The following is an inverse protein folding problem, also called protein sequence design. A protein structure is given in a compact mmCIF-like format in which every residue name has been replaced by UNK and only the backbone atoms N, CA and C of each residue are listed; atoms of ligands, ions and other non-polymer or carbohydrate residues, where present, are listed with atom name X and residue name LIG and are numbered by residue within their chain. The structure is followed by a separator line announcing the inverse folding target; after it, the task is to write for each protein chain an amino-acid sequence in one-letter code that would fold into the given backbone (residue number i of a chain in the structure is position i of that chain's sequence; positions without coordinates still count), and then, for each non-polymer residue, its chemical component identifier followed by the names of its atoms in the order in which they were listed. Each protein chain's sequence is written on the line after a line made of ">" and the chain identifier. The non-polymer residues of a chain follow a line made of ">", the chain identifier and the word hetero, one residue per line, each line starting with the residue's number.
data_IF_314951113690
#
_entry.id   IF_314951113690
#
_cell.length_a   1.000
_cell.length_b   1.000
_cell.length_c   1.000
_cell.angle_alpha   90.00
_cell.angle_beta   90.00
_cell.angle_gamma   90.00
#
_symmetry.space_group_name_H-M   'P 1'
#
loop_
_entity.id
_entity.type
_entity.pdbx_description
1 polymer ?
#
# COMPACT_ATOMS: atom_id res chain seq x y z
N UNK A 1 -18.64 -16.13 -9.04
CA UNK A 1 -17.19 -16.95 -8.54
C UNK A 1 -16.53 -16.59 -8.67
N UNK A 2 -15.21 -16.25 -7.70
CA UNK A 2 -14.10 -15.02 -8.13
C UNK A 2 -13.61 -15.27 -9.08
N UNK A 3 -13.41 -14.58 -10.60
CA UNK A 3 -12.55 -14.75 -11.26
C UNK A 3 -11.96 -14.68 -11.21
N UNK A 4 -10.54 -15.98 -11.37
CA UNK A 4 -9.45 -15.78 -10.98
C UNK A 4 -8.60 -14.99 -11.79
N UNK A 5 -7.61 -14.53 -11.65
CA UNK A 5 -6.82 -13.12 -12.23
C UNK A 5 -5.88 -14.11 -13.72
N UNK A 6 -5.61 -13.42 -14.43
CA UNK A 6 -4.79 -14.09 -15.61
C UNK A 6 -3.24 -13.44 -15.56
N UNK A 7 -2.50 -14.18 -16.24
CA UNK A 7 -1.38 -13.45 -16.52
C UNK A 7 -0.54 -13.34 -15.27
N UNK A 8 0.03 -12.08 -15.21
CA UNK A 8 0.72 -11.47 -14.37
C UNK A 8 0.75 -11.61 -12.94
N UNK A 9 -1.13 -11.33 -12.63
CA UNK A 9 -1.81 -11.26 -11.32
C UNK A 9 -2.32 -12.58 -11.13
N UNK A 10 -2.44 -13.80 -12.07
CA UNK A 10 -2.35 -15.22 -11.40
C UNK A 10 -2.36 -15.67 -10.17
N UNK A 11 -1.42 -15.08 -9.74
CA UNK A 11 -0.98 -15.49 -7.87
C UNK A 11 -1.59 -14.50 -6.99
N UNK A 12 -2.56 -13.58 -7.07
CA UNK A 12 -2.85 -13.07 -6.50
C UNK A 12 -4.49 -13.00 -6.47
N UNK A 13 -5.15 -13.35 -5.10
CA UNK A 13 -6.54 -13.44 -4.68
C UNK A 13 -7.45 -11.90 -4.78
N UNK A 14 -8.31 -12.11 -5.41
CA UNK A 14 -9.09 -10.26 -5.33
C UNK A 14 -10.32 -10.15 -4.32
N UNK A 15 -10.32 -9.53 -4.25
CA UNK A 15 -11.09 -8.71 -3.13
C UNK A 15 -11.94 -7.65 -3.65
N UNK A 16 -13.18 -7.63 -3.12
CA UNK A 16 -14.05 -6.42 -3.56
C UNK A 16 -15.03 -6.23 -2.79
N UNK A 17 -15.33 -5.04 -2.18
CA UNK A 17 -16.69 -4.56 -1.21
C UNK A 17 -17.37 -3.61 -1.56
N UNK A 18 -18.37 -2.96 -1.92
CA UNK A 18 -19.18 -1.91 -1.46
C UNK A 18 -19.04 -1.38 -3.58
N UNK A 19 -19.33 -2.83 -3.95
CA UNK A 19 -19.40 -2.44 -5.61
C UNK A 19 -18.21 -2.13 -6.33
N UNK A 20 -16.88 -2.04 -5.38
CA UNK A 20 -15.47 -2.26 -6.00
C UNK A 20 -15.65 -3.10 -7.18
N UNK A 21 -14.78 -3.54 -8.49
CA UNK A 21 -14.56 -4.46 -9.50
C UNK A 21 -12.99 -4.39 -9.67
N UNK A 22 -12.52 -5.57 -10.24
CA UNK A 22 -11.49 -5.64 -10.97
C UNK A 22 -11.82 -6.02 -12.59
N UNK A 23 -11.15 -5.12 -13.28
CA UNK A 23 -10.62 -5.39 -15.12
C UNK A 23 -9.54 -5.76 -15.46
N UNK A 24 -9.26 -6.29 -16.02
CA UNK A 24 -8.07 -6.83 -16.65
C UNK A 24 -8.28 -6.42 -17.38
N UNK A 25 -7.71 -5.08 -18.47
CA UNK A 25 -7.64 -4.32 -19.52
C UNK A 25 -5.92 -4.61 -20.38
N UNK A 26 -6.39 -4.84 -21.63
CA UNK A 26 -4.74 -5.59 -22.40
C UNK A 26 -3.70 -6.08 -21.64
N UNK A 27 -2.86 -5.13 -20.35
CA UNK A 27 -1.86 -5.90 -19.67
C UNK A 27 -1.72 -5.19 -18.42
N UNK A 28 -2.91 -4.49 -18.17
CA UNK A 28 -3.50 -3.50 -16.63
C UNK A 28 -4.29 -4.60 -16.15
N UNK A 29 -4.31 -4.09 -15.13
CA UNK A 29 -5.15 -4.58 -14.00
C UNK A 29 -5.50 -3.47 -13.29
N UNK A 30 -6.78 -2.63 -13.63
CA UNK A 30 -7.56 -1.84 -13.08
C UNK A 30 -8.38 -2.27 -11.44
N UNK A 31 -8.16 -1.75 -10.30
CA UNK A 31 -8.73 -1.91 -9.08
C UNK A 31 -9.85 -0.78 -9.34
N UNK A 32 -10.73 -0.51 -9.03
CA UNK A 32 -12.18 0.32 -9.07
C UNK A 32 -13.01 0.49 -7.74
N UNK A 33 -13.30 1.36 -7.58
CA UNK A 33 -14.37 1.91 -6.43
C UNK A 33 -15.24 3.07 -7.10
N UNK A 34 -16.65 2.59 -6.80
CA UNK A 34 -17.65 3.27 -7.51
C UNK A 34 -17.85 4.76 -6.53
N UNK A 35 -18.45 5.46 -7.17
CA UNK A 35 -19.16 6.56 -6.09
C UNK A 35 -19.82 6.23 -4.60
N UNK A 36 -19.12 6.09 -3.60
CA UNK A 36 -19.70 5.70 -2.54
C UNK A 36 -20.10 6.84 -1.51
N UNK A 37 -21.03 6.84 -0.97
CA UNK A 37 -21.34 8.09 0.65
C UNK A 37 -20.68 7.09 1.64
N UNK A 38 -20.35 8.53 2.34
CA UNK A 38 -19.44 8.15 3.99
C UNK A 38 -19.95 7.59 5.19
N UNK A 39 -21.25 6.49 4.73
CA UNK A 39 -21.41 5.43 5.68
C UNK A 39 -21.75 4.21 5.04
N UNK A 40 -20.47 4.03 3.99
CA UNK A 40 -20.68 2.63 3.44
C UNK A 40 -19.48 2.34 2.65
N UNK A 41 -18.67 1.22 2.87
CA UNK A 41 -17.30 0.59 2.74
C UNK A 41 -17.03 0.37 0.89
N UNK A 42 -16.27 0.66 0.39
CA UNK A 42 -15.94 0.40 -0.96
C UNK A 42 -14.53 -0.02 -0.76
N UNK A 43 -14.33 -1.16 -1.88
CA UNK A 43 -13.15 -1.75 -1.59
C UNK A 43 -12.12 -2.63 -2.87
N UNK A 44 -11.74 -2.50 -3.48
CA UNK A 44 -10.97 -3.09 -4.84
C UNK A 44 -9.38 -3.52 -4.21
N UNK A 45 -9.35 -4.52 -4.24
CA UNK A 45 -8.22 -5.50 -3.55
C UNK A 45 -7.54 -6.59 -4.78
N UNK A 46 -6.15 -6.60 -4.58
CA UNK A 46 -5.85 -7.96 -4.83
C UNK A 46 -4.57 -8.12 -3.71
N UNK A 47 -4.96 -9.22 -3.14
CA UNK A 47 -3.76 -9.50 -2.18
C UNK A 47 -3.57 -11.27 -1.92
N UNK A 48 -2.57 -12.20 -1.14
CA UNK A 48 -2.26 -12.94 -1.59
C UNK A 48 -1.80 -13.69 0.03
N UNK A 49 -2.73 -13.53 0.86
CA UNK A 49 -2.82 -13.69 2.51
C UNK A 49 -3.92 -13.98 3.12
N UNK A 50 -5.29 -13.22 2.37
CA UNK A 50 -6.46 -13.55 3.25
C UNK A 50 -7.14 -14.31 3.56
N UNK A 51 -6.74 -16.03 2.72
CA UNK A 51 -6.92 -17.07 3.11
C UNK A 51 -6.02 -17.61 3.96
N UNK A 52 -4.90 -16.96 4.34
CA UNK A 52 -3.79 -17.70 5.21
C UNK A 52 -3.97 -17.25 6.64
N UNK A 53 -3.34 -17.96 7.78
CA UNK A 53 -3.44 -17.39 8.90
C UNK A 53 -1.97 -16.20 9.38
N UNK A 54 -2.15 -15.01 9.66
CA UNK A 54 -0.85 -14.10 9.76
C UNK A 54 0.87 -14.82 9.67
N UNK A 55 0.71 -15.92 10.39
CA UNK A 55 2.21 -16.68 10.90
C UNK A 55 2.13 -17.47 9.72
N UNK A 56 1.96 -17.48 8.54
CA UNK A 56 1.90 -17.61 7.07
C UNK A 56 1.92 -17.21 5.97
N UNK A 57 1.94 -15.70 6.13
CA UNK A 57 1.83 -14.86 5.09
C UNK A 57 3.35 -15.07 4.73
N UNK A 58 3.54 -14.70 3.17
CA UNK A 58 4.40 -15.53 2.20
C UNK A 58 5.71 -14.84 2.16
N UNK A 59 5.76 -13.69 2.89
CA UNK A 59 6.87 -12.86 2.72
C UNK A 59 7.87 -12.37 3.98
N UNK A 60 8.92 -12.18 3.46
CA UNK A 60 10.12 -12.12 5.03
C UNK A 60 11.09 -11.67 4.16
N UNK A 61 11.83 -10.54 4.81
CA UNK A 61 13.31 -10.44 3.97
C UNK A 61 14.42 -11.46 4.41
N UNK A 62 15.22 -11.47 2.78
CA UNK A 62 15.64 -10.78 1.86
C UNK A 62 14.72 -10.64 0.76
N UNK A 63 13.80 -9.62 0.02
CA UNK A 63 12.94 -9.41 -0.74
C UNK A 63 12.98 -8.22 -1.94
N UNK A 64 12.80 -8.19 -3.23
CA UNK A 64 13.11 -6.95 -4.02
C UNK A 64 11.38 -7.00 -4.93
N UNK A 65 11.07 -5.78 -4.63
CA UNK A 65 9.59 -5.76 -5.16
C UNK A 65 9.66 -4.59 -6.13
N UNK A 66 9.23 -4.78 -7.44
CA UNK A 66 9.01 -4.12 -8.03
C UNK A 66 7.53 -3.75 -8.60
N UNK A 67 6.71 -2.85 -8.85
CA UNK A 67 5.31 -2.46 -9.22
C UNK A 67 5.48 -1.28 -10.27
N UNK A 68 4.87 -1.32 -11.51
CA UNK A 68 4.52 -0.19 -12.26
C UNK A 68 3.12 0.12 -11.64
N UNK A 69 2.64 1.08 -11.38
CA UNK A 69 1.33 1.70 -11.13
C UNK A 69 0.92 3.31 -11.25
N UNK A 70 0.05 3.73 -11.32
CA UNK A 70 -1.14 4.93 -11.65
C UNK A 70 -2.39 4.60 -11.01
N UNK A 71 -2.41 6.20 -10.52
CA UNK A 71 -4.32 6.50 -9.76
C UNK A 71 -4.34 7.16 -10.49
N UNK A 72 -6.01 7.38 -10.03
CA UNK A 72 -7.29 8.12 -11.06
C UNK A 72 -6.80 9.52 -10.93
N UNK A 73 -6.73 9.59 -9.23
CA UNK A 73 -6.46 10.97 -8.98
C UNK A 73 -5.04 11.81 -8.54
N UNK A 74 -5.13 12.83 -8.40
CA UNK A 74 -3.92 13.81 -7.73
C UNK A 74 -3.91 13.34 -6.14
N UNK A 75 -2.81 13.82 -5.27
CA UNK A 75 -2.78 13.67 -3.79
C UNK A 75 -3.38 15.07 -3.78
N UNK A 76 -4.30 15.26 -2.52
CA UNK A 76 -4.35 15.99 -1.84
C UNK A 76 -3.59 17.33 -1.41
N UNK A 77 -3.26 18.45 -2.22
CA UNK A 77 -2.46 19.21 -1.57
C UNK A 77 -2.22 19.75 -0.04
N UNK A 78 -1.01 19.63 0.13
CA UNK A 78 -0.49 19.88 1.54
C UNK A 78 -1.01 20.91 2.01
N UNK A 79 -1.15 22.36 0.98
CA UNK A 79 -1.40 23.52 2.31
C UNK A 79 -3.19 24.00 2.20
N UNK A 80 -3.66 23.12 0.90
CA UNK A 80 -4.83 23.50 1.02
C UNK A 80 -5.98 22.45 2.15
N UNK A 81 -5.19 21.32 2.58
CA UNK A 81 -5.81 20.04 3.66
C UNK A 81 -5.86 20.81 5.07
N UNK A 82 -5.26 21.66 5.56
CA UNK A 82 -5.10 22.52 6.55
C UNK A 82 -5.68 23.44 7.65
N UNK A 83 -6.87 23.63 6.06
CA UNK A 83 -8.08 24.78 5.87
C UNK A 83 -8.91 24.50 4.64
N UNK A 84 -9.75 23.78 4.17
CA UNK A 84 -10.27 23.85 3.23
C UNK A 84 -11.72 24.22 3.27
N UNK A 85 -12.05 24.46 4.16
CA UNK A 85 -13.36 25.79 4.92
C UNK A 85 -12.77 27.03 4.27
N UNK A 86 -11.97 27.37 4.47
CA UNK A 86 -11.77 28.77 3.69
C UNK A 86 -11.57 29.03 2.43
N UNK A 87 -11.78 28.92 1.39
CA UNK A 87 -12.15 28.56 -0.09
C UNK A 87 -12.59 28.02 -0.81
N UNK A 88 -13.46 27.97 -1.14
CA UNK A 88 -14.55 27.43 -2.34
C UNK A 88 -13.26 26.44 -3.41
N UNK A 89 -11.87 27.02 -3.72
CA UNK A 89 -10.62 26.38 -4.37
C UNK A 89 -10.57 25.44 -4.07
N UNK A 90 -9.81 25.15 -2.58
CA UNK A 90 -9.64 24.37 -1.43
C UNK A 90 -11.09 23.16 -1.58
N UNK A 91 -11.90 23.54 -1.23
CA UNK A 91 -13.24 22.75 -1.15
C UNK A 91 -13.15 21.84 -2.59
N UNK A 92 -13.10 22.50 -3.63
CA UNK A 92 -12.72 21.78 -5.05
C UNK A 92 -11.65 20.89 -5.30
N UNK A 93 -10.11 21.59 -4.97
CA UNK A 93 -8.85 20.44 -5.21
C UNK A 93 -9.36 19.43 -4.34
N UNK A 94 -9.61 19.39 -3.29
CA UNK A 94 -10.07 18.25 -2.04
C UNK A 94 -10.80 17.33 -2.63
N UNK A 95 -11.92 17.63 -3.23
CA UNK A 95 -13.13 17.05 -4.17
C UNK A 95 -12.51 15.99 -5.03
N UNK A 96 -11.91 17.29 -5.72
CA UNK A 96 -11.19 16.43 -7.07
C UNK A 96 -9.76 15.63 -6.63
N UNK A 97 -9.30 15.30 -5.28
CA UNK A 97 -8.20 14.67 -5.19
C UNK A 97 -8.67 13.30 -5.11
N UNK A 98 -7.51 12.02 -4.67
CA UNK A 98 -7.85 10.58 -4.44
C UNK A 98 -8.66 10.57 -3.00
N UNK A 99 -9.85 10.23 -2.53
CA UNK A 99 -10.26 10.17 -1.59
C UNK A 99 -10.06 8.27 -0.73
N UNK A 100 -9.66 8.46 0.64
CA UNK A 100 -9.60 7.32 0.95
C UNK A 100 -8.30 6.63 1.17
N UNK A 101 -8.00 5.58 0.72
CA UNK A 101 -6.72 5.15 1.16
C UNK A 101 -6.32 4.09 0.03
N UNK A 102 -5.12 4.40 -0.64
CA UNK A 102 -4.63 3.25 -1.75
C UNK A 102 -3.71 3.23 -1.94
N UNK A 103 -2.56 1.97 -1.99
CA UNK A 103 -1.26 1.78 -2.51
C UNK A 103 -0.97 0.51 -2.51
N UNK A 104 0.31 -0.32 -1.97
CA UNK A 104 0.99 -1.06 -2.16
C UNK A 104 1.87 -1.75 -1.30
N UNK A 105 1.81 -2.93 -1.45
CA UNK A 105 3.82 -3.33 -0.52
C UNK A 105 3.16 -4.75 0.11
N UNK A 106 3.56 -4.73 1.80
CA UNK A 106 3.50 -5.61 2.57
C UNK A 106 3.15 -5.27 3.73
N UNK A 107 2.24 -6.03 4.48
CA UNK A 107 1.96 -5.77 5.77
C UNK A 107 1.41 -6.70 6.68
N UNK A 108 1.28 -6.70 7.40
CA UNK A 108 0.51 -8.09 8.64
C UNK A 108 -0.71 -8.17 8.57
N UNK A 109 -1.46 -7.00 7.87
CA UNK A 109 -3.18 -7.00 8.18
C UNK A 109 -3.44 -7.10 9.63
N UNK A 110 -3.21 -5.70 10.51
CA UNK A 110 -3.42 -5.76 12.25
C UNK A 110 -5.46 -5.86 12.09
N UNK A 111 -6.02 -5.75 11.23
CA UNK A 111 -7.33 -5.34 11.29
C UNK A 111 -8.08 -6.82 11.19
N UNK A 112 -8.68 -6.81 11.69
CA UNK A 112 -10.12 -7.79 10.68
C UNK A 112 -10.89 -7.37 9.75
N UNK A 113 -11.42 -8.50 8.82
CA UNK A 113 -11.87 -8.06 7.41
C UNK A 113 -13.42 -7.42 7.14
N UNK A 114 -13.80 -6.96 8.40
CA UNK A 114 -15.25 -6.59 8.31
C UNK A 114 -15.05 -5.54 9.23
N UNK A 115 -13.68 -4.70 9.98
CA UNK A 115 -13.76 -3.50 10.75
C UNK A 115 -13.91 -4.04 12.74
N UNK A 116 -13.77 -5.15 12.68
CA UNK A 116 -14.21 -6.08 14.03
C UNK A 116 -12.74 -5.30 15.18
N UNK A 117 -11.88 -4.81 14.79
CA UNK A 117 -10.77 -3.92 15.96
C UNK A 117 -9.42 -4.32 15.57
N UNK A 118 -8.25 -3.87 15.91
CA UNK A 118 -6.70 -3.67 15.94
C UNK A 118 -6.78 -5.19 16.66
N UNK A 119 -6.40 -6.57 16.00
CA UNK A 119 -5.89 -7.73 16.77
C UNK A 119 -4.56 -8.00 16.45
N UNK A 120 -3.83 -6.90 16.04
CA UNK A 120 -1.93 -7.19 16.29
C UNK A 120 -1.24 -6.16 16.09
N UNK A 121 -0.33 -5.68 16.57
CA UNK A 121 0.93 -4.83 16.09
C UNK A 121 0.44 -4.34 14.56
N UNK A 122 0.67 -3.05 14.00
CA UNK A 122 1.05 -2.90 12.33
C UNK A 122 2.50 -3.22 12.52
N UNK A 123 2.61 -4.11 11.30
CA UNK A 123 3.87 -4.13 10.66
C UNK A 123 3.86 -4.38 8.71
N UNK A 124 4.38 -2.93 8.72
CA UNK A 124 4.30 -2.67 7.11
C UNK A 124 5.66 -2.30 6.47
N UNK A 125 5.86 -2.38 5.13
CA UNK A 125 7.15 -1.52 4.42
C UNK A 125 6.17 -1.58 2.80
N UNK A 126 5.90 -0.69 2.54
CA UNK A 126 4.77 -0.21 1.59
C UNK A 126 4.96 1.46 1.08
N UNK A 127 4.30 1.32 -0.02
CA UNK A 127 3.65 2.68 -0.58
C UNK A 127 2.21 2.79 -0.61
N UNK A 128 1.97 3.77 0.35
CA UNK A 128 0.41 4.07 1.12
C UNK A 128 0.57 5.62 0.38
N UNK A 129 -1.10 5.96 0.30
CA UNK A 129 -1.95 7.13 0.56
C UNK A 129 -2.88 7.09 1.14
N UNK A 130 -3.17 8.35 1.76
CA UNK A 130 -4.42 8.28 2.32
C UNK A 130 -4.71 9.98 2.59
N UNK A 131 -6.04 10.24 1.89
CA UNK A 131 -6.54 11.47 1.73
C UNK A 131 -6.89 12.00 3.35
N UNK A 132 -7.43 13.54 3.47
CA UNK A 132 -7.64 13.74 4.55
C UNK A 132 -9.32 13.04 5.00
N UNK A 133 -9.93 12.98 6.05
CA UNK A 133 -9.31 13.45 7.32
C UNK A 133 -8.43 11.99 7.76
N UNK A 134 -7.68 11.70 6.90
CA UNK A 134 -6.70 10.95 7.83
C UNK A 134 -5.97 11.94 8.15
N UNK A 135 -5.13 11.03 9.28
CA UNK A 135 -4.01 11.66 9.91
C UNK A 135 -3.00 10.63 11.09
N UNK A 136 -1.97 9.72 10.25
CA UNK A 136 -1.40 9.19 10.69
C UNK A 136 0.60 9.63 11.05
N UNK A 137 0.40 11.04 11.69
CA UNK A 137 1.54 11.44 11.54
C UNK A 137 2.60 10.97 12.56
N UNK A 138 2.67 9.68 12.23
CA UNK A 138 4.02 9.34 13.02
C UNK A 138 5.17 9.43 12.83
N UNK A 139 5.79 9.89 12.52
CA UNK A 139 6.96 10.66 12.08
C UNK A 139 7.13 12.17 12.18
N UNK A 140 7.87 12.93 12.99
CA UNK A 140 7.98 14.06 13.29
C UNK A 140 8.34 14.93 11.96
N UNK A 141 7.30 15.69 11.74
CA UNK A 141 7.78 16.45 10.31
C UNK A 141 7.49 16.02 9.20
N UNK A 142 6.53 14.90 9.47
CA UNK A 142 5.39 14.09 8.26
C UNK A 142 4.66 14.18 8.37
N UNK A 143 3.62 15.01 7.03
CA UNK A 143 2.47 15.27 7.45
C UNK A 143 1.60 13.89 7.98
N UNK A 144 0.33 13.75 8.60
CA UNK A 144 -0.41 12.35 8.79
C UNK A 144 -1.15 11.83 7.05
N UNK A 145 -1.01 12.01 6.28
CA UNK A 145 -1.68 12.10 4.84
C UNK A 145 -0.80 12.57 3.49
N UNK A 146 -1.18 11.92 2.70
CA UNK A 146 -0.58 11.94 1.54
C UNK A 146 0.18 10.67 0.98
N UNK A 147 0.54 11.11 -0.28
CA UNK A 147 1.76 9.58 -0.82
C UNK A 147 3.05 9.48 -0.56
N UNK A 148 2.96 7.98 0.31
CA UNK A 148 4.39 7.72 0.68
C UNK A 148 5.06 6.90 0.81
N UNK A 149 6.16 6.75 0.94
CA UNK A 149 7.25 5.39 1.31
C UNK A 149 6.89 5.53 2.77
N UNK A 150 6.76 4.11 3.39
CA UNK A 150 6.25 4.25 4.77
C UNK A 150 6.64 2.50 5.23
N UNK A 151 7.41 2.73 6.49
CA UNK A 151 7.62 1.36 7.33
C UNK A 151 7.28 1.66 8.45
N UNK A 152 6.67 0.78 9.38
CA UNK A 152 6.33 0.71 10.80
C UNK A 152 6.78 -0.68 11.16
N UNK A 153 7.11 -0.85 12.12
CA UNK A 153 7.79 -2.04 12.97
C UNK A 153 7.61 -2.13 13.51
N UNK A 154 6.64 -2.51 14.27
CA UNK A 154 6.27 -2.96 15.99
C UNK A 154 6.14 -4.22 16.84
N UNK A 155 7.27 -5.37 16.36
CA UNK A 155 7.97 -6.43 16.34
C UNK A 155 8.70 -6.79 17.74
N UNK A 156 8.67 -5.35 18.22
CA UNK A 156 9.85 -5.27 19.11
C UNK A 156 8.83 -5.80 20.73
N UNK A 157 7.98 -5.76 20.84
CA UNK A 157 6.40 -6.38 21.90
C UNK A 157 6.10 -7.90 21.40
N UNK A 158 6.14 -8.93 21.87
CA UNK A 158 6.03 -10.33 21.78
C UNK A 158 4.32 -9.80 22.14
N UNK A 159 3.20 -10.57 20.63
CA UNK A 159 2.21 -10.30 21.60
C UNK A 159 1.24 -10.84 22.57
N UNK A 160 1.96 -11.81 23.40
CA UNK A 160 2.10 -12.58 24.61
C UNK A 160 1.73 -11.08 25.90
N UNK A 161 2.91 -10.18 25.29
CA UNK A 161 2.99 -8.93 26.18
C UNK A 161 2.02 -8.11 26.12
N UNK A 162 1.76 -7.87 24.50
CA UNK A 162 0.81 -6.48 24.13
C UNK A 162 -0.47 -6.93 24.96
N UNK A 163 -1.03 -8.11 24.77
CA UNK A 163 -2.23 -8.43 25.13
C UNK A 163 -2.74 -7.84 26.94
N UNK A 164 -1.94 -8.48 27.77
CA UNK A 164 -2.11 -7.30 29.31
C UNK A 164 -1.48 -5.87 29.07
N UNK A 165 -0.42 -5.50 28.13
CA UNK A 165 -0.13 -3.87 28.45
C UNK A 165 -0.91 -3.05 27.15
N UNK A 166 -2.02 -3.58 26.49
CA UNK A 166 -2.99 -2.77 25.59
C UNK A 166 -4.30 -2.87 26.77
N UNK A 167 -4.82 -3.87 27.78
CA UNK A 167 -5.65 -3.68 28.63
C UNK A 167 -5.03 -2.64 29.29
N UNK A 168 -3.66 -2.68 30.20
CA UNK A 168 -3.59 -1.60 31.34
C UNK A 168 -3.26 -0.31 30.37
N UNK A 169 -2.75 -0.56 29.56
CA UNK A 169 -3.09 0.94 28.54
C UNK A 169 -4.04 1.76 28.34
N UNK A 170 -5.12 0.60 27.83
CA UNK A 170 -6.54 1.07 27.85
C UNK A 170 -7.11 1.64 29.15
N UNK A 171 -6.50 0.87 30.32
CA UNK A 171 -7.01 1.79 31.74
C UNK A 171 -6.15 2.93 32.20
N UNK A 172 -5.39 3.16 31.51
CA UNK A 172 -4.44 3.94 32.09
C UNK A 172 -4.81 5.22 30.76
N UNK A 173 -5.12 5.62 29.77
CA UNK A 173 -5.79 6.10 29.19
C UNK A 173 -7.13 6.64 29.81
N UNK A 174 -7.66 6.30 30.54
CA UNK A 174 -8.60 6.65 31.14
C UNK A 174 -8.48 7.56 31.83
N UNK A 175 -7.31 7.61 32.52
CA UNK A 175 -6.87 8.72 33.64
C UNK A 175 -6.04 9.88 32.82
N UNK A 176 -6.71 11.10 33.45
CA UNK A 176 -6.43 12.39 32.91
C UNK A 176 -4.82 12.41 33.34
N UNK A 177 -3.84 12.95 31.84
CA UNK A 177 -2.46 13.03 32.22
C UNK A 177 -2.05 11.86 31.98
N UNK A 178 -2.08 10.55 31.91
CA UNK A 178 -0.83 9.15 32.10
C UNK A 178 -1.32 8.91 30.23
N UNK A 179 -2.42 8.94 30.02
CA UNK A 179 -2.35 8.54 28.87
C UNK A 179 -1.08 9.11 27.60
N UNK A 180 -1.45 10.46 27.56
CA UNK A 180 -0.25 10.75 26.75
C UNK A 180 1.41 10.09 27.01
N UNK A 181 1.58 9.67 28.34
CA UNK A 181 3.11 9.23 28.97
C UNK A 181 3.18 7.45 27.89
N UNK A 182 1.79 6.90 28.28
CA UNK A 182 1.40 5.72 27.64
C UNK A 182 2.02 5.66 26.26
N UNK A 183 1.16 6.69 25.56
CA UNK A 183 1.46 6.95 24.33
C UNK A 183 2.81 7.61 23.43
N UNK A 184 3.46 8.07 24.45
CA UNK A 184 4.76 8.64 24.28
C UNK A 184 5.79 6.89 24.26
N UNK A 185 5.24 6.05 24.89
CA UNK A 185 6.38 4.95 25.50
C UNK A 185 6.01 4.09 23.98
N UNK A 186 5.30 4.15 23.86
CA UNK A 186 4.43 2.92 22.87
C UNK A 186 5.06 3.61 21.12
N UNK A 187 5.00 5.04 20.91
CA UNK A 187 5.85 5.63 19.99
C UNK A 187 7.05 5.17 19.82
N UNK A 188 7.73 5.44 20.75
CA UNK A 188 9.02 4.90 20.65
C UNK A 188 9.43 3.39 21.00
N UNK A 189 8.30 2.76 21.05
CA UNK A 189 9.05 1.06 20.86
C UNK A 189 8.77 0.76 19.52
N UNK A 190 7.76 1.67 18.35
CA UNK A 190 7.75 1.39 17.55
C UNK A 190 8.51 1.93 16.52
N UNK A 191 9.54 1.38 15.54
CA UNK A 191 10.19 2.47 14.56
C UNK A 191 9.31 2.64 13.30
N UNK A 192 9.11 3.63 13.11
CA UNK A 192 8.60 4.04 11.94
C UNK A 192 9.21 4.91 11.34
N UNK A 193 9.52 4.61 9.71
CA UNK A 193 9.86 5.67 8.76
C UNK A 193 8.94 6.26 7.32
N UNK A 194 9.40 7.23 7.36
CA UNK A 194 8.08 7.54 6.16
C UNK A 194 9.03 9.10 5.79
N UNK A 195 8.36 9.21 4.46
CA UNK A 195 8.74 9.69 3.35
C UNK A 195 7.76 9.98 2.30
N UNK A 196 7.40 11.58 2.71
CA UNK A 196 6.39 11.90 0.94
C UNK A 196 7.01 11.87 -0.06
N UNK A 197 6.08 11.53 -1.21
CA UNK A 197 6.48 11.26 -2.82
C UNK A 197 6.15 12.60 -3.21
N UNK A 198 6.92 13.23 -3.89
CA UNK A 198 6.42 14.15 -4.95
C UNK A 198 5.86 13.94 -5.93
N UNK A 199 6.03 12.53 -6.91
CA UNK A 199 5.76 11.92 -8.00
C UNK A 199 3.94 12.00 -8.26
N UNK A 200 3.80 12.73 -9.20
CA UNK A 200 2.47 12.50 -10.07
C UNK A 200 1.27 11.56 -9.15
N UNK A 201 0.29 11.20 -8.86
CA UNK A 201 0.21 9.88 -8.87
C UNK A 201 -1.00 9.46 -9.98
N UNK A 202 -0.95 10.14 -10.87
CA UNK A 202 -1.80 9.89 -12.26
C UNK A 202 -0.95 9.77 -13.21
N UNK A 203 0.32 10.41 -13.38
CA UNK A 203 0.99 9.15 -13.99
C UNK A 203 2.42 7.75 -13.59
N UNK A 204 2.60 7.45 -14.81
CA UNK A 204 2.75 5.96 -14.66
C UNK A 204 3.97 5.95 -13.91
N UNK A 205 4.50 5.81 -12.66
CA UNK A 205 5.72 5.30 -12.24
C UNK A 205 6.08 4.31 -11.80
N UNK A 206 7.50 3.85 -11.95
CA UNK A 206 7.83 2.07 -11.43
C UNK A 206 8.28 3.09 -9.97
N UNK A 207 8.00 2.16 -8.87
CA UNK A 207 8.10 1.56 -7.69
C UNK A 207 8.84 0.53 -7.41
N UNK A 208 9.77 0.95 -6.83
CA UNK A 208 10.83 -0.01 -6.17
C UNK A 208 10.95 -0.28 -4.55
N UNK A 209 10.69 -1.27 -3.78
CA UNK A 209 11.24 -1.97 -2.69
C UNK A 209 12.50 -2.69 -2.47
N UNK A 210 13.72 -2.98 -1.72
CA UNK A 210 14.41 -3.60 -1.34
C UNK A 210 14.57 -3.94 -0.21
N UNK A 211 13.75 -4.98 0.82
CA UNK A 211 13.75 -5.33 2.05
C UNK A 211 14.99 -6.08 2.32
N UNK A 212 15.79 -5.80 3.19
CA UNK A 212 16.52 -6.53 3.87
C UNK A 212 16.27 -6.41 5.29
N UNK A 213 17.17 -7.67 5.56
CA UNK A 213 16.86 -7.76 7.02
C UNK A 213 17.20 -6.67 8.50
N UNK A 214 17.74 -5.81 7.80
CA UNK A 214 18.01 -4.71 8.29
C UNK A 214 17.89 -3.03 8.18
N UNK A 215 17.40 -2.69 7.14
CA UNK A 215 17.05 -2.16 6.47
C UNK A 215 16.10 -2.24 4.96
N UNK A 216 15.03 -1.23 4.70
CA UNK A 216 14.32 -0.96 3.74
C UNK A 216 14.78 -0.09 2.79
N UNK A 217 14.74 -0.39 1.50
CA UNK A 217 15.13 1.09 0.73
C UNK A 217 14.26 0.68 -0.48
N UNK A 218 13.68 2.14 -0.86
CA UNK A 218 12.57 2.60 -1.62
C UNK A 218 13.02 3.44 -2.92
N UNK A 219 12.17 3.36 -3.92
CA UNK A 219 12.75 4.09 -5.13
C UNK A 219 11.38 4.40 -5.93
N UNK A 220 11.62 5.40 -6.58
CA UNK A 220 10.69 5.74 -7.63
C UNK A 220 11.22 6.17 -8.90
N UNK A 221 11.35 5.84 -9.72
CA UNK A 221 11.34 5.95 -11.13
C UNK A 221 13.61 5.91 -10.69
N UNK A 222 13.84 4.99 -10.45
CA UNK A 222 15.34 4.60 -9.77
C UNK A 222 16.15 5.75 -9.43
N UNK A 223 14.93 6.66 -8.10
CA UNK A 223 15.52 7.95 -7.28
C UNK A 223 14.91 7.37 -6.13
N UNK A 224 15.98 6.83 -5.09
CA UNK A 224 15.88 6.65 -3.66
C UNK A 224 14.68 7.79 -2.64
N UNK A 225 14.24 7.43 -2.39
CA UNK A 225 12.97 8.08 -1.91
C UNK A 225 13.04 8.08 -0.12
N UNK A 226 13.53 6.76 0.02
CA UNK A 226 13.58 6.29 1.67
C UNK A 226 14.35 5.22 2.16
N UNK A 227 15.14 5.43 2.94
CA UNK A 227 15.99 4.28 3.67
C UNK A 227 15.54 4.38 4.96
N UNK A 228 14.52 3.47 5.46
CA UNK A 228 14.56 2.80 6.76
C UNK A 228 15.21 2.33 7.70
N UNK A 229 15.92 1.94 8.44
CA UNK A 229 16.32 1.36 9.20
C UNK A 229 15.83 0.15 10.15
N UNK A 230 15.65 -1.17 10.28
CA UNK A 230 15.34 -2.38 11.39
C UNK A 230 13.66 -2.24 10.74
N UNK A 231 13.25 -2.92 9.02
CA UNK A 231 11.98 -3.22 9.00
C UNK A 231 11.64 -4.19 9.65
N UNK A 232 10.31 -4.61 9.68
CA UNK A 232 9.61 -5.96 9.94
C UNK A 232 10.69 -7.00 9.73
N UNK A 233 10.52 -8.45 10.58
CA UNK A 233 11.62 -9.64 9.67
C UNK A 233 10.00 -10.69 9.94
N UNK A 234 8.94 -10.37 10.41
CA UNK A 234 8.41 -11.20 10.66
C UNK A 234 7.32 -12.02 9.25
N UNK A 235 6.49 -12.60 8.85
CA UNK A 235 6.16 -12.88 7.72
C UNK A 235 4.29 -11.86 7.82
N UNK A 236 5.25 -11.07 6.29
CA UNK A 236 4.24 -10.18 5.84
C UNK A 236 3.43 -10.83 4.63
N UNK A 237 2.13 -10.27 4.02
CA UNK A 237 1.51 -10.56 3.04
C UNK A 237 0.89 -9.09 2.03
N UNK A 238 1.64 -9.59 0.70
CA UNK A 238 1.27 -8.14 -0.45
C UNK A 238 -0.24 -8.23 -0.67
N UNK A 239 -0.08 -7.06 -0.66
CA UNK A 239 -1.50 -6.32 -0.98
C UNK A 239 -0.88 -5.35 -1.81
N UNK A 240 -2.24 -4.70 -3.01
CA UNK A 240 -2.13 -3.34 -3.47
C UNK A 240 -3.90 -3.20 -3.61
N UNK A 241 -4.19 -2.08 -3.41
CA UNK A 241 -6.01 -1.64 -2.92
C UNK A 241 -6.08 0.09 -3.83
N UNK A 242 -7.63 0.25 -3.66
CA UNK A 242 -7.80 1.95 -3.28
C UNK A 242 -9.08 1.19 -2.76
N UNK A 243 -9.24 2.17 -1.53
CA UNK A 243 -10.58 1.87 -0.81
C UNK A 243 -11.17 3.20 -0.59
N UNK A 244 -12.14 3.68 0.50
CA UNK A 244 -12.70 4.67 0.89
C UNK A 244 -12.38 5.13 2.07
N UNK A 245 -11.55 4.23 3.11
CA UNK A 245 -11.55 4.43 4.46
C UNK A 245 -10.36 5.54 4.94
N UNK A 246 -10.81 5.88 6.16
CA UNK A 246 -9.12 6.72 6.64
C UNK A 246 -9.16 6.19 8.63
N UNK A 247 -7.92 6.88 8.41
CA UNK A 247 -7.71 6.57 10.05
C UNK A 247 -7.04 7.53 10.53
N UNK A 248 -7.10 7.88 11.97
CA UNK A 248 -6.59 9.23 12.57
C UNK A 248 -6.03 8.57 13.43
N UNK A 249 -4.64 8.58 13.59
CA UNK A 249 -3.76 8.13 14.97
C UNK A 249 -2.35 9.67 15.25
N UNK A 250 -2.79 10.41 15.64
CA UNK A 250 -2.26 11.32 15.84
C UNK A 250 -1.12 11.14 17.36
N UNK A 251 0.08 11.78 17.26
CA UNK A 251 0.97 12.30 18.40
C UNK A 251 0.55 12.68 19.87
N UNK A 252 -0.80 13.12 20.00
CA UNK A 252 -1.28 13.80 20.90
C UNK A 252 -2.56 12.46 21.52
N UNK A 253 -2.48 11.38 20.79
CA UNK A 253 -3.66 10.42 21.43
C UNK A 253 -5.01 10.17 20.77
N UNK A 254 -5.04 11.32 19.46
CA UNK A 254 -6.08 10.74 18.76
C UNK A 254 -6.06 9.92 18.26
N UNK A 255 -7.25 8.97 18.19
CA UNK A 255 -7.88 7.56 17.61
C UNK A 255 -9.19 8.17 16.59
N UNK A 256 -9.26 7.54 15.34
CA UNK A 256 -10.44 7.74 14.98
C UNK A 256 -10.41 6.81 13.59
N UNK A 257 -11.25 6.15 13.08
CA UNK A 257 -11.44 5.62 12.05
C UNK A 257 -13.11 5.63 11.33
N UNK A 258 -13.27 5.51 10.21
CA UNK A 258 -14.46 5.82 9.12
C UNK A 258 -14.15 6.00 7.74
N UNK A 259 -15.38 6.41 6.90
CA UNK A 259 -15.28 6.05 5.44
C UNK A 259 -15.59 7.35 5.26
N UNK A 260 -14.96 8.15 3.91
CA UNK A 260 -14.92 9.33 3.68
C UNK A 260 -16.33 8.86 2.13
N UNK A 261 -16.62 10.28 1.82
CA UNK A 261 -17.62 9.96 0.91
C UNK A 261 -16.33 10.02 -0.62
N UNK A 262 -16.85 9.25 -1.70
CA UNK A 262 -15.74 9.35 -2.99
C UNK A 262 -17.53 9.83 -4.02
N UNK A 263 -17.12 10.94 -5.11
CA UNK A 263 -18.10 11.61 -5.35
C UNK A 263 -17.59 11.04 -7.10
N UNK A 264 -17.15 10.64 -7.31
CA UNK A 264 -16.17 9.99 -8.38
C UNK A 264 -16.11 8.70 -8.52
N UNK A 265 -15.81 7.88 -9.47
CA UNK A 265 -15.45 6.34 -9.41
C UNK A 265 -13.74 6.60 -9.06
N UNK A 266 -13.44 6.19 -8.57
CA UNK A 266 -11.61 6.19 -8.09
C UNK A 266 -10.93 4.85 -8.61
N UNK A 267 -9.81 4.57 -8.78
CA UNK A 267 -9.26 3.67 -9.17
C UNK A 267 -7.37 3.32 -8.77
N UNK A 268 -6.88 2.27 -8.76
CA UNK A 268 -5.28 2.66 -9.18
C UNK A 268 -5.41 1.01 -9.96
N UNK A 269 -4.77 1.68 -11.51
CA UNK A 269 -3.71 0.45 -12.62
C UNK A 269 -2.54 0.23 -11.96
N UNK A 270 -2.36 -1.14 -12.14
CA UNK A 270 -1.27 -2.42 -12.46
C UNK A 270 -1.27 -2.68 -13.37
N UNK A 271 0.11 -2.49 -13.84
CA UNK A 271 1.06 -2.91 -15.05
C UNK A 271 1.50 -4.01 -15.17
N UNK A 272 2.89 -4.06 -13.86
CA UNK A 272 3.21 -5.09 -13.46
C UNK A 272 3.39 -4.88 -11.72
N UNK A 273 3.50 -6.25 -11.42
CA UNK A 273 4.27 -6.76 -9.98
C UNK A 273 4.59 -7.92 -9.75
N UNK A 274 6.08 -7.42 -9.85
CA UNK A 274 7.31 -8.52 -9.66
C UNK A 274 7.91 -8.56 -8.11
N UNK A 275 8.24 -9.94 -7.10
CA UNK A 275 8.39 -9.75 -6.04
C UNK A 275 9.42 -11.17 -6.32
N UNK A 276 10.91 -10.98 -5.83
CA UNK A 276 11.66 -11.66 -5.86
C UNK A 276 12.29 -12.10 -4.88
N UNK A 277 12.25 -12.90 -4.43
CA UNK A 277 13.40 -13.69 -3.33
C UNK A 277 14.69 -13.21 -3.24
N UNK A 278 15.53 -12.60 -2.46
CA UNK A 278 17.35 -12.38 -2.96
C UNK A 278 17.63 -13.16 -1.81
N UNK A 279 18.44 -14.27 -2.70
CA UNK A 279 18.90 -14.99 -2.16
C UNK A 279 20.53 -14.76 -2.16
N UNK A 280 21.11 -14.77 -0.88
CA UNK A 280 22.66 -14.64 -0.56
C UNK A 280 23.77 -14.82 -1.67
N UNK A 281 23.62 -15.55 -2.28
CA UNK A 281 24.42 -15.89 -3.76
C UNK A 281 23.49 -15.55 -5.00
N UNK A 282 22.98 -14.65 -5.00
CA UNK A 282 22.71 -14.06 -6.41
C UNK A 282 21.05 -14.98 -7.15
N UNK A 283 20.49 -13.87 -7.93
CA UNK A 283 19.63 -14.11 -8.04
C UNK A 283 18.84 -15.65 -8.41
N UNK A 284 18.46 -15.89 -8.01
CA UNK A 284 17.70 -16.94 -8.46
C UNK A 284 16.30 -16.40 -9.22
N UNK A 285 15.90 -16.14 -10.45
CA UNK A 285 15.17 -15.66 -11.31
C UNK A 285 13.51 -16.63 -10.78
N UNK A 286 12.43 -16.12 -10.52
CA UNK A 286 11.09 -17.08 -10.69
C UNK A 286 11.12 -16.02 -12.07
N UNK A 287 11.86 -16.53 -12.87
CA UNK A 287 11.17 -16.34 -14.39
C UNK A 287 9.82 -16.42 -14.73
N UNK A 288 8.55 -15.88 -14.48
CA UNK A 288 7.44 -16.31 -15.22
C UNK A 288 7.02 -15.54 -16.27
N UNK A 289 7.78 -14.08 -16.53
CA UNK A 289 7.37 -13.16 -17.57
C UNK A 289 8.45 -12.55 -18.90
N UNK A 290 9.49 -12.98 -18.30
CA UNK A 290 10.54 -12.52 -19.29
C UNK A 290 11.35 -13.17 -21.07
N UNK A 291 10.39 -14.05 -20.67
CA UNK A 291 10.59 -15.35 -22.25
C UNK A 291 9.56 -14.91 -23.40
N UNK A 292 8.86 -13.74 -23.16
CA UNK A 292 7.78 -13.45 -24.15
C UNK A 292 8.27 -12.21 -25.39
N UNK A 293 8.98 -11.23 -24.56
CA UNK A 293 9.58 -10.81 -25.34
C UNK A 293 10.81 -10.46 -26.26
N UNK A 294 11.62 -11.55 -25.88
CA UNK A 294 12.56 -12.48 -26.88
C UNK A 294 12.32 -12.99 -27.94
N UNK A 295 11.29 -13.89 -27.84
CA UNK A 295 10.97 -14.68 -28.55
C UNK A 295 9.92 -14.24 -29.81
N UNK A 296 9.55 -12.78 -29.58
CA UNK A 296 8.65 -12.34 -30.33
C UNK A 296 9.24 -11.78 -31.68
N UNK A 297 10.34 -11.01 -31.31
CA UNK A 297 11.98 -10.39 -31.97
C UNK A 297 12.02 -11.53 -32.81
N UNK A 298 12.59 -12.75 -32.73
CA UNK A 298 12.67 -13.35 -33.31
C UNK A 298 12.34 -14.24 -34.59
N UNK A 299 11.10 -14.09 -34.51
CA UNK A 299 10.40 -14.53 -35.56
C UNK A 299 10.33 -13.90 -36.57
N UNK A 300 10.03 -12.27 -36.08
CA UNK A 300 9.71 -11.30 -37.25
C UNK A 300 10.79 -10.78 -38.29
N UNK A 301 12.18 -11.26 -37.87
CA UNK A 301 13.38 -11.90 -38.40
C UNK A 301 13.54 -12.80 -39.95
N UNK A 302 12.57 -13.74 -39.71
CA UNK A 302 12.75 -15.08 -40.49
C UNK A 302 11.46 -14.97 -41.69
N UNK A 303 11.00 -13.44 -41.80
CA UNK A 303 10.15 -14.05 -42.60
C UNK A 303 10.19 -12.94 -43.69
N UNK A 304 11.25 -12.56 -44.27
CA UNK A 304 11.66 -11.83 -45.46
C UNK A 304 12.80 -12.52 -46.32
N UNK A 305 12.69 -13.41 -47.22
CA UNK A 305 13.51 -13.87 -48.27
C UNK A 305 12.52 -13.38 -49.42
N UNK A 306 13.36 -12.70 -50.10
CA UNK A 306 12.71 -12.37 -51.97
C UNK A 306 12.25 -13.71 -52.78
N UNK A 307 11.19 -13.48 -52.95
CA UNK A 307 10.27 -14.50 -54.19
C UNK A 307 11.73 -14.01 -55.59
N UNK A 308 12.34 -15.36 -55.89
CA UNK A 308 12.70 -15.10 -57.38
C UNK A 308 11.70 -15.73 -58.53
N UNK A 309 11.38 -14.49 -59.64
CA UNK A 309 10.53 -15.10 -60.43
C UNK A 309 11.79 -15.80 -61.41
N UNK A 310 10.88 -17.16 -61.67
CA UNK A 310 11.50 -17.83 -63.04
C UNK A 310 10.09 -18.11 -63.93
N UNK A 311 10.39 -17.48 -65.46
CA UNK A 311 9.65 -18.11 -66.49
C UNK A 311 8.07 -17.13 -66.50
#
# INVERSE_FOLDING_TARGET
>A
MPHSLAGPFARFQPFVAGGGTLDLRAATLRLTIPPTGARRYADAQIDDYHSLRRSRFPWRPPLRMSVRARMSHESSPRHLAEHPERSERASFVTRHSLQGTAGFGFWNDPFTLTGGGVVAAPNVVWFFYASPPSNMALVEGVPGWGWKAAVINSSRVPGIILAPAALIAALLTKVPGLGRRVIAAARRAMRVSEAILPQSMTEWHTYELEWREREAIFWVDGVETLRAPDPPRGPLGFVAWVDNQYAIATPQGRFGFGMVETTEPQWIELESVSTLRVTPDGVKQNSGILELVEASNHEDTKARRPQRKTS
#
